data_IF_281713933903
#
_entry.id   IF_281713933903
#
_cell.length_a   1.000
_cell.length_b   1.000
_cell.length_c   1.000
_cell.angle_alpha   90.00
_cell.angle_beta   90.00
_cell.angle_gamma   90.00
#
_symmetry.space_group_name_H-M   'P 1'
#
loop_
_entity.id
_entity.type
_entity.pdbx_description
1 polymer ?
#
# COMPACT_ATOMS: atom_id res chain seq x y z
N UNK A 1 -7.74 -22.23 9.89
CA UNK A 1 -8.68 -21.73 10.76
C UNK A 1 -10.17 -22.87 10.82
N UNK A 2 -10.82 -22.92 9.85
CA UNK A 2 -11.87 -23.24 9.49
C UNK A 2 -11.87 -25.11 9.92
N UNK A 3 -10.64 -25.35 9.58
CA UNK A 3 -10.56 -27.27 10.07
C UNK A 3 -10.58 -27.44 11.77
N UNK A 4 -10.05 -26.30 12.46
CA UNK A 4 -10.16 -26.50 13.82
C UNK A 4 -11.59 -26.57 14.59
N UNK A 5 -12.18 -25.60 13.98
CA UNK A 5 -13.66 -25.48 14.69
C UNK A 5 -14.48 -26.33 14.10
N UNK A 6 -14.48 -27.56 13.26
CA UNK A 6 -15.37 -28.63 12.90
C UNK A 6 -14.72 -29.83 13.79
N UNK A 7 -13.68 -29.59 14.05
CA UNK A 7 -13.41 -30.74 15.25
C UNK A 7 -13.97 -31.11 16.63
N UNK A 8 -14.66 -29.67 17.07
CA UNK A 8 -15.47 -29.71 18.16
C UNK A 8 -16.66 -29.58 17.98
N UNK A 9 -17.23 -29.81 16.72
CA UNK A 9 -18.83 -29.29 16.83
C UNK A 9 -19.48 -28.32 16.59
N UNK A 10 -18.83 -27.87 16.40
CA UNK A 10 -19.23 -25.91 15.76
C UNK A 10 -19.40 -26.01 14.11
N UNK A 11 -20.54 -25.61 14.02
CA UNK A 11 -21.19 -25.03 12.57
C UNK A 11 -19.79 -23.71 12.10
N UNK A 12 -19.06 -23.51 11.46
CA UNK A 12 -18.73 -22.18 11.58
C UNK A 12 -19.33 -21.64 9.95
N UNK A 13 -20.13 -20.63 10.24
CA UNK A 13 -20.61 -19.47 9.16
C UNK A 13 -19.69 -18.75 9.08
N UNK A 14 -18.85 -19.11 7.54
CA UNK A 14 -18.04 -18.14 6.86
C UNK A 14 -19.04 -17.21 6.22
N UNK A 15 -18.65 -16.07 7.28
CA UNK A 15 -18.92 -14.34 6.75
C UNK A 15 -17.91 -14.04 6.15
N UNK A 16 -17.96 -13.62 4.72
CA UNK A 16 -16.66 -12.96 4.32
C UNK A 16 -17.06 -11.73 5.04
N UNK A 17 -16.23 -11.40 6.08
CA UNK A 17 -16.13 -10.33 6.63
C UNK A 17 -16.02 -8.43 5.49
N UNK A 18 -15.02 -9.35 4.64
CA UNK A 18 -14.42 -8.00 3.29
C UNK A 18 -14.48 -8.57 2.33
N UNK A 19 -15.06 -7.92 1.44
CA UNK A 19 -15.30 -8.22 0.33
C UNK A 19 -14.23 -6.76 -0.51
N UNK A 20 -13.09 -7.03 -0.81
CA UNK A 20 -12.22 -6.01 -1.30
C UNK A 20 -12.90 -5.67 -2.86
N UNK A 21 -13.55 -4.55 -2.92
CA UNK A 21 -14.17 -4.13 -4.18
C UNK A 21 -12.93 -3.07 -4.67
N UNK A 22 -12.64 -4.07 -5.60
CA UNK A 22 -11.58 -3.26 -7.06
C UNK A 22 -12.19 -1.78 -7.20
N UNK A 23 -11.62 -0.38 -6.52
CA UNK A 23 -12.52 0.88 -6.90
C UNK A 23 -12.38 1.05 -8.39
N UNK A 24 -13.83 1.44 -8.89
CA UNK A 24 -13.92 2.06 -10.45
C UNK A 24 -13.06 2.88 -10.56
N UNK A 25 -12.12 3.06 -11.22
CA UNK A 25 -10.78 4.27 -11.19
C UNK A 25 -10.08 4.70 -9.94
N UNK A 26 -8.92 4.62 -9.66
CA UNK A 26 -8.20 4.74 -8.50
C UNK A 26 -7.66 6.11 -8.79
N UNK A 27 -8.02 7.15 -9.04
CA UNK A 27 -7.31 8.40 -9.35
C UNK A 27 -6.49 8.89 -8.62
N UNK A 28 -6.21 8.35 -7.33
CA UNK A 28 -4.80 8.53 -6.61
C UNK A 28 -4.04 7.71 -6.96
N UNK A 29 -4.05 6.72 -7.02
CA UNK A 29 -2.97 5.77 -8.41
C UNK A 29 -2.61 6.05 -9.77
N UNK A 30 -3.35 6.67 -10.63
CA UNK A 30 -2.86 7.56 -11.53
C UNK A 30 -2.45 8.47 -11.38
N UNK A 31 -2.58 9.51 -10.40
CA UNK A 31 -1.85 10.55 -9.75
C UNK A 31 -0.59 10.43 -9.83
N UNK A 32 -0.22 9.49 -9.23
CA UNK A 32 0.89 8.86 -8.82
C UNK A 32 1.69 8.13 -9.55
N UNK A 33 1.17 7.87 -10.77
CA UNK A 33 1.76 7.53 -12.18
C UNK A 33 2.02 8.43 -12.98
N UNK A 34 1.51 9.72 -12.82
CA UNK A 34 2.15 11.00 -13.33
C UNK A 34 2.91 11.93 -12.90
N UNK A 35 2.81 11.74 -11.29
CA UNK A 35 3.45 12.11 -10.85
C UNK A 35 5.18 11.67 -11.19
N UNK A 36 5.39 10.27 -11.13
CA UNK A 36 6.28 9.11 -11.21
C UNK A 36 6.87 9.43 -12.73
N UNK A 37 5.86 9.48 -13.89
CA UNK A 37 6.27 9.92 -14.77
C UNK A 37 7.12 11.70 -15.11
N UNK A 38 6.55 12.50 -14.57
CA UNK A 38 7.03 13.76 -14.14
C UNK A 38 8.42 13.56 -13.31
N UNK A 39 8.74 12.97 -12.59
CA UNK A 39 9.76 12.45 -11.48
C UNK A 39 9.90 14.13 -10.73
N UNK A 40 8.05 13.37 -10.20
CA UNK A 40 7.67 14.54 -8.85
C UNK A 40 8.36 13.45 -7.57
N UNK A 41 8.44 12.44 -7.65
CA UNK A 41 8.77 11.67 -6.85
C UNK A 41 10.00 10.73 -6.63
N UNK A 42 10.38 11.30 -5.50
CA UNK A 42 11.46 10.51 -5.06
C UNK A 42 12.32 9.11 -4.60
N UNK A 43 10.99 9.17 -3.59
CA UNK A 43 11.34 7.41 -2.89
C UNK A 43 9.70 7.17 -2.74
N UNK A 44 9.29 5.89 -2.74
CA UNK A 44 7.93 4.88 -2.47
C UNK A 44 8.43 4.17 -1.89
N UNK A 45 7.47 3.88 -0.80
CA UNK A 45 7.25 2.94 0.16
C UNK A 45 6.10 1.85 -0.06
N UNK A 46 6.69 0.89 -0.09
CA UNK A 46 5.05 -0.21 0.10
C UNK A 46 5.24 -0.78 1.40
N UNK A 47 3.94 -0.68 1.96
CA UNK A 47 3.49 -1.16 3.04
C UNK A 47 3.30 -2.57 3.26
N UNK A 48 2.73 -3.25 2.30
CA UNK A 48 1.86 -4.12 1.94
C UNK A 48 2.15 -5.11 0.58
N UNK A 49 2.50 -6.52 0.39
CA UNK A 49 2.59 -7.23 -0.40
C UNK A 49 0.70 -6.75 -1.73
N UNK A 50 -0.17 -6.99 -0.80
CA UNK A 50 -1.56 -6.89 -1.70
C UNK A 50 -1.71 -5.96 -1.78
N UNK A 51 -1.45 -4.20 -1.50
CA UNK A 51 -1.79 -3.40 -1.59
C UNK A 51 -0.41 -3.00 -3.12
N UNK A 52 0.74 -3.53 -2.56
CA UNK A 52 1.60 -3.19 -4.21
C UNK A 52 0.73 -3.73 -5.63
N UNK A 53 0.10 -5.40 -5.09
CA UNK A 53 -0.84 -5.99 -6.54
C UNK A 53 -1.97 -5.01 -6.95
N UNK A 54 -2.67 -4.64 -5.81
CA UNK A 54 -3.81 -3.61 -6.17
C UNK A 54 -3.21 -2.42 -7.03
N UNK A 55 -2.24 -1.73 -6.31
CA UNK A 55 -1.64 -0.56 -7.05
C UNK A 55 -1.67 -0.79 -8.56
N UNK A 56 -0.43 -2.15 -8.91
CA UNK A 56 -0.37 -2.44 -10.31
C UNK A 56 -1.68 -2.42 -10.95
N UNK A 57 -2.37 -3.35 -10.38
CA UNK A 57 -3.59 -3.57 -10.89
C UNK A 57 -4.62 -2.39 -11.71
N UNK A 58 -4.57 -1.29 -10.17
CA UNK A 58 -5.55 -0.77 -10.53
C UNK A 58 -4.90 0.50 -11.65
N UNK A 59 -3.55 0.40 -12.36
CA UNK A 59 -2.81 1.45 -12.90
C UNK A 59 -2.16 1.05 -14.37
N UNK A 60 -2.85 -0.93 -14.38
CA UNK A 60 -2.71 -1.26 -15.54
C UNK A 60 -3.06 -0.82 -17.24
N UNK A 61 -4.26 -0.42 -17.15
CA UNK A 61 -5.00 0.32 -18.40
C UNK A 61 -3.95 1.46 -18.95
N UNK A 62 -2.97 1.77 -17.97
CA UNK A 62 -2.60 3.24 -18.61
C UNK A 62 -1.18 3.28 -18.52
N UNK A 63 -0.58 2.35 -17.47
CA UNK A 63 0.62 2.24 -17.24
C UNK A 63 0.93 0.65 -17.25
N UNK A 64 1.20 -0.19 -17.87
CA UNK A 64 1.75 -1.46 -17.58
C UNK A 64 2.87 -1.94 -17.12
N UNK A 65 3.00 -2.89 -16.27
CA UNK A 65 3.61 -3.23 -15.33
C UNK A 65 4.91 -3.07 -15.39
N UNK A 66 5.61 -3.44 -16.77
CA UNK A 66 6.93 -3.13 -17.20
C UNK A 66 6.90 -1.72 -17.10
N UNK A 67 6.28 -0.77 -17.51
CA UNK A 67 6.62 0.76 -17.33
C UNK A 67 6.51 1.28 -15.98
N UNK A 68 5.26 0.43 -15.72
CA UNK A 68 5.63 1.10 -14.03
C UNK A 68 6.74 0.60 -13.31
N UNK A 69 7.42 -0.64 -13.77
CA UNK A 69 8.84 -0.99 -12.80
C UNK A 69 9.89 -0.17 -13.33
N UNK A 70 9.61 0.30 -14.78
CA UNK A 70 10.99 1.57 -15.35
C UNK A 70 10.46 2.59 -14.38
N UNK A 71 9.62 3.07 -13.91
CA UNK A 71 9.52 4.05 -13.33
C UNK A 71 9.87 4.16 -11.87
N UNK A 72 9.26 3.09 -11.13
CA UNK A 72 10.04 3.17 -9.56
C UNK A 72 11.27 2.59 -9.70
N UNK A 73 12.21 2.08 -10.29
CA UNK A 73 13.56 2.02 -10.57
C UNK A 73 14.41 3.43 -10.66
N UNK A 74 13.73 4.39 -10.82
CA UNK A 74 14.14 5.81 -10.52
C UNK A 74 14.27 6.12 -9.09
N UNK A 75 13.23 5.90 -8.52
CA UNK A 75 13.03 6.10 -7.35
C UNK A 75 13.71 5.03 -5.96
N UNK A 76 13.94 5.81 -4.92
CA UNK A 76 14.67 4.90 -3.91
C UNK A 76 13.08 4.06 -3.49
N UNK A 77 13.48 2.98 -3.63
CA UNK A 77 12.35 1.94 -2.96
C UNK A 77 12.52 1.47 -1.84
N UNK A 78 11.30 1.53 -0.66
CA UNK A 78 11.78 0.88 0.28
C UNK A 78 10.82 -0.19 0.36
N UNK A 79 10.60 -0.80 1.86
CA UNK A 79 9.57 -1.60 1.72
C UNK A 79 9.40 -1.92 3.51
N UNK A 80 7.80 -1.93 3.98
CA UNK A 80 7.54 -2.51 5.21
C UNK A 80 8.44 -4.01 5.84
N UNK A 81 8.50 -4.95 5.25
CA UNK A 81 9.03 -6.23 5.45
C UNK A 81 9.03 -7.24 4.31
N UNK A 82 8.93 -8.63 4.53
CA UNK A 82 8.85 -9.47 4.21
C UNK A 82 8.04 -9.78 2.58
N UNK A 83 6.89 -9.31 3.07
CA UNK A 83 5.41 -9.66 1.76
C UNK A 83 5.46 -8.54 0.77
N UNK A 84 5.50 -7.16 1.15
CA UNK A 84 5.88 -6.60 -0.12
C UNK A 84 7.42 -6.62 -1.39
N UNK A 85 8.19 -6.99 -0.38
CA UNK A 85 9.22 -7.69 -1.33
C UNK A 85 8.86 -8.50 -1.84
N UNK A 86 8.37 -9.61 -1.70
CA UNK A 86 8.00 -10.86 -1.96
C UNK A 86 7.35 -10.73 -3.58
N UNK A 87 6.68 -9.67 -3.62
CA UNK A 87 5.66 -8.98 -4.55
C UNK A 87 6.51 -8.19 -5.91
N UNK A 88 7.08 -7.35 -4.96
CA UNK A 88 8.41 -6.10 -5.89
C UNK A 88 8.91 -7.12 -6.45
N UNK A 89 9.57 -8.42 -5.70
CA UNK A 89 10.63 -9.08 -6.62
C UNK A 89 10.23 -10.08 -7.69
N UNK A 90 8.94 -10.44 -7.87
CA UNK A 90 8.19 -11.24 -8.62
C UNK A 90 8.00 -10.05 -9.76
N UNK A 91 7.28 -8.84 -9.51
CA UNK A 91 7.86 -8.06 -10.79
C UNK A 91 9.43 -7.57 -11.27
N UNK A 92 10.50 -8.49 -10.81
CA UNK A 92 11.18 -7.47 -11.31
C UNK A 92 11.86 -6.50 -10.82
N UNK A 93 11.67 -5.94 -9.72
CA UNK A 93 11.67 -4.27 -8.79
C UNK A 93 12.44 -4.58 -8.38
N UNK A 94 14.01 -4.01 -8.46
CA UNK A 94 15.24 -4.13 -6.99
C UNK A 94 14.19 -3.21 -5.83
N UNK A 95 14.35 -3.50 -4.24
CA UNK A 95 14.34 -2.95 -3.31
C UNK A 95 15.70 -2.45 -2.72
N UNK A 96 15.45 -1.29 -2.61
CA UNK A 96 17.08 -0.44 -2.04
C UNK A 96 16.65 -0.68 -0.88
N UNK A 97 15.79 -0.56 0.10
CA UNK A 97 15.53 -0.94 1.57
C UNK A 97 14.57 -1.96 1.81
N UNK A 98 14.55 -2.83 3.00
CA UNK A 98 13.78 -3.24 4.09
C UNK A 98 13.78 -3.04 5.31
N UNK A 99 12.61 -2.53 6.10
CA UNK A 99 12.42 -2.35 7.35
C UNK A 99 12.67 -3.71 8.45
N UNK A 100 13.44 -3.95 9.25
CA UNK A 100 14.02 -4.59 9.94
C UNK A 100 12.28 -4.92 10.82
N UNK A 101 12.65 -6.46 11.86
CA UNK A 101 11.51 -6.93 12.70
C UNK A 101 11.86 -5.63 13.35
N UNK A 102 10.46 -5.42 14.12
CA UNK A 102 9.26 -5.82 13.73
C UNK A 102 8.45 -5.61 12.86
N UNK A 103 8.93 -4.95 11.65
CA UNK A 103 8.22 -4.85 10.58
C UNK A 103 7.04 -3.15 10.81
N UNK A 104 7.56 -2.39 11.75
CA UNK A 104 6.43 -1.42 11.37
C UNK A 104 6.74 0.12 10.96
N UNK A 105 5.83 1.46 11.30
CA UNK A 105 6.64 2.22 10.52
C UNK A 105 8.07 3.00 11.10
N UNK A 106 7.97 2.48 12.18
CA UNK A 106 9.21 3.07 12.92
C UNK A 106 10.51 2.40 12.15
N UNK A 107 10.69 1.24 12.20
CA UNK A 107 11.62 0.61 11.33
C UNK A 107 11.92 1.24 9.96
N UNK A 108 10.71 1.48 9.14
CA UNK A 108 10.29 1.76 7.61
C UNK A 108 11.15 3.58 7.58
N UNK A 109 10.85 4.13 9.21
CA UNK A 109 11.41 5.43 8.93
C UNK A 109 12.90 5.10 9.22
N UNK A 110 13.70 3.81 10.06
CA UNK A 110 14.90 3.70 10.14
C UNK A 110 15.45 3.72 8.77
N UNK A 111 15.14 3.20 8.40
CA UNK A 111 15.71 2.36 6.63
C UNK A 111 15.40 3.43 6.14
N UNK A 112 14.79 4.53 5.99
CA UNK A 112 14.38 5.45 4.89
C UNK A 112 16.14 6.62 5.40
N UNK A 113 15.91 6.59 7.05
CA UNK A 113 16.95 7.64 7.52
C UNK A 113 18.42 6.89 7.01
N UNK A 114 18.79 5.33 7.00
CA UNK A 114 19.70 4.34 6.84
C UNK A 114 20.17 5.17 5.50
N UNK A 115 19.27 5.42 4.36
CA UNK A 115 19.42 5.62 2.74
C UNK A 115 19.70 7.24 2.59
N UNK A 116 19.18 8.16 3.38
CA UNK A 116 19.06 9.36 3.21
C UNK A 116 17.89 9.68 2.11
N UNK A 117 16.64 9.31 3.03
CA UNK A 117 15.45 8.62 1.41
C UNK A 117 14.48 9.85 1.60
N UNK A 118 14.62 10.94 2.45
CA UNK A 118 13.62 11.87 3.17
C UNK A 118 13.77 13.31 3.14
N UNK A 119 15.19 13.74 3.45
CA UNK A 119 15.13 15.14 3.25
C UNK A 119 15.00 15.45 2.02
N UNK A 120 14.10 16.81 2.26
CA UNK A 120 13.45 17.62 0.74
C UNK A 120 13.77 16.87 -0.43
N UNK A 121 13.01 15.59 -0.04
CA UNK A 121 12.51 14.62 -1.06
C UNK A 121 10.91 14.57 -1.19
N UNK A 122 10.74 14.18 -1.84
CA UNK A 122 8.85 13.80 -2.03
C UNK A 122 8.71 12.15 -1.84
N UNK A 123 8.11 11.52 -0.68
CA UNK A 123 8.09 10.05 -0.26
C UNK A 123 6.09 10.11 -0.62
N UNK A 124 6.65 8.98 -2.02
CA UNK A 124 5.12 8.48 -2.30
C UNK A 124 5.08 7.38 -0.83
N UNK A 125 3.85 7.07 0.07
CA UNK A 125 3.53 5.67 0.19
C UNK A 125 2.07 5.36 0.27
N UNK A 126 2.40 3.74 -0.71
CA UNK A 126 0.90 2.89 -0.32
C UNK A 126 0.66 2.40 0.86
N UNK A 127 -0.64 3.15 0.26
CA UNK A 127 -1.30 3.19 1.85
C UNK A 127 -2.32 1.48 2.10
N UNK A 128 -1.93 1.06 2.93
CA UNK A 128 -3.19 -0.02 3.41
C UNK A 128 -5.03 0.81 3.71
N UNK A 129 -5.47 1.22 3.21
CA UNK A 129 -6.66 1.60 3.93
C UNK A 129 -6.58 3.16 4.62
N UNK A 130 -6.33 3.06 5.41
CA UNK A 130 -6.43 4.65 6.44
C UNK A 130 -4.74 4.83 6.50
N UNK A 131 -4.57 6.11 5.87
CA UNK A 131 -3.48 6.94 6.37
C UNK A 131 -2.44 6.60 7.78
N UNK A 132 -1.41 6.45 7.96
CA UNK A 132 -1.14 6.67 9.42
C UNK A 132 -0.21 7.65 9.03
N UNK A 133 -1.10 9.28 10.46
CA UNK A 133 -0.47 10.26 10.89
C UNK A 133 0.49 10.15 11.49
N UNK A 134 1.00 9.15 11.96
CA UNK A 134 2.73 9.26 12.94
C UNK A 134 3.56 8.92 12.03
N UNK A 135 3.31 7.89 11.18
CA UNK A 135 4.31 7.76 9.93
C UNK A 135 4.88 8.58 9.23
N UNK A 136 3.59 10.01 8.89
CA UNK A 136 3.70 11.54 8.17
C UNK A 136 4.10 12.25 8.64
N UNK A 137 3.85 12.17 9.99
CA UNK A 137 4.84 13.41 10.72
C UNK A 137 6.28 12.88 11.12
N UNK A 138 6.48 11.64 11.14
CA UNK A 138 7.86 11.24 11.12
C UNK A 138 8.95 11.76 9.80
N UNK A 139 8.00 11.19 8.87
CA UNK A 139 8.57 12.01 7.44
C UNK A 139 8.32 13.56 7.12
N UNK A 140 7.51 14.38 7.87
CA UNK A 140 7.59 16.09 7.63
C UNK A 140 8.92 16.40 8.89
N UNK A 141 9.03 15.83 10.05
CA UNK A 141 9.87 15.76 11.08
C UNK A 141 11.16 15.79 9.92
N UNK A 142 11.71 14.98 9.11
CA UNK A 142 13.01 14.90 8.22
C UNK A 142 12.82 15.95 6.89
N UNK A 143 12.12 16.56 7.25
CA UNK A 143 12.00 17.04 5.64
C UNK A 143 11.63 17.26 4.49
N UNK A 144 10.92 15.87 5.23
CA UNK A 144 10.18 14.73 3.41
C UNK A 144 8.86 15.55 3.29
N UNK A 145 8.35 15.65 2.50
CA UNK A 145 6.94 15.81 1.79
C UNK A 145 6.24 14.28 1.50
N UNK A 146 5.30 14.30 2.33
CA UNK A 146 4.55 12.69 2.17
C UNK A 146 3.60 12.69 0.95
N UNK A 147 3.30 11.73 -0.07
CA UNK A 147 1.86 11.39 -0.47
C UNK A 147 1.43 10.40 -0.80
N UNK A 148 0.22 10.45 -0.01
CA UNK A 148 -0.49 9.06 0.21
C UNK A 148 -0.97 8.67 -1.14
N UNK A 149 -0.50 7.15 -1.06
CA UNK A 149 -1.11 6.36 -2.45
C UNK A 149 -1.91 4.99 -1.84
N UNK A 150 -3.52 5.32 -1.90
CA UNK A 150 -4.11 4.38 -1.35
C UNK A 150 -5.17 3.73 -2.43
N UNK A 151 -4.71 2.49 -2.28
CA UNK A 151 -5.66 1.01 -2.84
C UNK A 151 -6.97 0.76 -3.15
N UNK A 152 -7.24 1.25 -1.92
CA UNK A 152 -8.89 0.86 -1.66
C UNK A 152 -9.01 1.80 -0.52
N UNK A 153 -10.33 2.62 -0.53
CA UNK A 153 -10.97 2.98 0.78
C UNK A 153 -12.69 2.66 0.76
N UNK A 154 -12.61 2.28 1.82
CA UNK A 154 -14.03 1.87 2.25
C UNK A 154 -15.13 2.92 2.27
N UNK A 155 -15.22 3.16 1.28
CA UNK A 155 -17.04 4.51 0.98
C UNK A 155 -17.46 3.23 0.91
N UNK A 156 -18.90 3.60 1.95
CA UNK A 156 -20.02 3.05 2.37
C UNK A 156 -20.79 2.53 0.84
N UNK A 157 -21.49 1.68 0.26
CA UNK A 157 -22.41 1.22 -0.85
C UNK A 157 -23.05 2.72 -0.70
N UNK A 158 -23.41 3.26 -2.15
CA UNK A 158 -24.48 4.08 -2.44
C UNK A 158 -25.80 3.37 -1.68
N UNK A 159 -26.15 2.35 -1.59
CA UNK A 159 -27.17 1.62 -0.56
C UNK A 159 -26.95 1.54 0.76
N UNK A 160 -27.18 2.15 1.57
CA UNK A 160 -26.96 2.07 2.89
C UNK A 160 -28.42 1.09 3.59
N UNK A 161 -29.29 0.80 2.84
CA UNK A 161 -30.65 0.13 3.07
C UNK A 161 -30.49 -1.36 3.45
N UNK A 162 -29.37 -2.51 3.46
CA UNK A 162 -28.95 -3.54 4.15
C UNK A 162 -28.71 -3.71 5.21
N UNK A 163 -28.43 -2.41 5.89
CA UNK A 163 -27.33 -2.24 6.81
C UNK A 163 -28.36 -1.86 7.52
N UNK A 164 -28.81 -1.04 7.90
CA UNK A 164 -30.30 -0.94 8.80
C UNK A 164 -31.15 -1.84 9.26
N UNK A 165 -31.15 -3.17 8.40
CA UNK A 165 -32.05 -4.37 8.95
C UNK A 165 -31.38 -5.43 9.09
N UNK A 166 -29.86 -5.40 9.78
CA UNK A 166 -29.00 -6.45 10.54
C UNK A 166 -28.97 -5.55 12.05
N UNK A 167 -29.68 -4.88 12.19
CA UNK A 167 -29.95 -4.40 13.57
C UNK A 167 -31.87 -4.94 14.48
N UNK A 168 -32.26 -6.20 14.16
CA UNK A 168 -33.37 -5.56 14.01
C UNK A 168 -33.79 -7.34 14.55
#
# INVERSE_FOLDING_TARGET
MATLIRRNGGRPTVATSMQEVAIGKNPAALLFVDALRAGEIDTTVFLTGVGADCLAEAVAKVCPLAEFVSLLTRCTVVVRGPKPNAVLRKWGLPVDGCAAEPNTWVEVVAELDRLDAVSEKTVAVQEYGVANSEFYAAIDERRGKVVGVPVYRWELPDDTGPLENAVG
#
